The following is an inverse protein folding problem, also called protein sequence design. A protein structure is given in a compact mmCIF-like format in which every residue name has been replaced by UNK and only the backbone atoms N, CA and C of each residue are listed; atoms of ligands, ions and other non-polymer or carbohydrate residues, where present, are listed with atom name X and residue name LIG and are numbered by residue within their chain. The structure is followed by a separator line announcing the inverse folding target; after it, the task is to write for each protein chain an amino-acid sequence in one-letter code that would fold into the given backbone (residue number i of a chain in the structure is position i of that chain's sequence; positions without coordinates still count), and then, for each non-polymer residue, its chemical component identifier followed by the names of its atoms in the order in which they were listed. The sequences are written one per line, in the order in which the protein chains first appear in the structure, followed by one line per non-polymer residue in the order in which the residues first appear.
data_IF_078164406367
#
_entry.id   IF_078164406367
#
_cell.length_a   1.000
_cell.length_b   1.000
_cell.length_c   1.000
_cell.angle_alpha   90.00
_cell.angle_beta   90.00
_cell.angle_gamma   90.00
#
_symmetry.space_group_name_H-M   'P 1'
#
loop_
_entity.id
_entity.type
_entity.pdbx_description
1 polymer ?
#
# COMPACT_ATOMS: atom_id res chain seq x y z
N UNK A 1 -0.24 -17.09 -3.23
CA UNK A 1 -1.16 -17.25 -2.33
C UNK A 1 -1.77 -15.59 -2.36
N UNK A 2 -2.95 -15.47 -1.81
CA UNK A 2 -3.50 -14.11 -2.02
C UNK A 2 -4.57 -14.08 -0.66
N UNK A 3 -4.33 -13.17 -0.01
CA UNK A 3 -5.36 -13.01 1.49
C UNK A 3 -6.94 -12.75 0.99
N UNK A 4 -7.63 -13.57 1.09
CA UNK A 4 -9.41 -13.11 1.05
C UNK A 4 -10.16 -12.64 2.09
N UNK A 5 -9.72 -13.18 2.74
CA UNK A 5 -11.02 -12.32 4.19
C UNK A 5 -9.81 -12.18 5.37
N UNK A 6 -10.25 -10.67 5.99
CA UNK A 6 -10.05 -10.71 7.07
C UNK A 6 -10.66 -10.42 8.46
N UNK A 7 -10.14 -11.46 9.37
CA UNK A 7 -11.16 -11.39 10.70
C UNK A 7 -10.43 -10.57 11.72
N UNK A 8 -10.98 -9.74 12.46
CA UNK A 8 -10.16 -8.94 13.60
C UNK A 8 -11.15 -8.72 14.76
N UNK A 9 -10.53 -9.37 15.68
CA UNK A 9 -11.43 -9.39 17.19
C UNK A 9 -10.94 -8.72 18.22
N UNK A 10 -11.19 -7.84 18.73
CA UNK A 10 -10.96 -7.02 20.16
C UNK A 10 -9.50 -5.96 19.79
N UNK A 11 -9.35 -5.79 19.15
CA UNK A 11 -7.77 -4.82 18.39
C UNK A 11 -8.20 -3.65 18.48
N UNK A 12 -7.69 -2.94 19.08
CA UNK A 12 -7.81 -1.24 19.26
C UNK A 12 -8.75 -0.95 19.50
N UNK A 13 -9.17 -0.09 18.45
CA UNK A 13 -10.54 0.31 18.14
C UNK A 13 -11.87 -0.21 17.68
N UNK A 14 -11.52 -1.84 17.31
CA UNK A 14 -11.96 -2.83 16.28
C UNK A 14 -12.67 -3.64 17.42
N UNK A 15 -14.12 -3.83 17.87
CA UNK A 15 -14.42 -5.07 18.37
C UNK A 15 -14.58 -6.11 17.73
N UNK A 16 -14.69 -6.04 16.78
CA UNK A 16 -14.68 -7.20 15.98
C UNK A 16 -15.39 -6.87 14.63
N UNK A 17 -14.42 -6.95 13.58
CA UNK A 17 -14.67 -7.01 12.00
C UNK A 17 -14.05 -8.10 10.97
N UNK A 18 -15.23 -8.12 9.62
CA UNK A 18 -14.74 -8.93 8.93
C UNK A 18 -14.72 -8.42 7.50
N UNK A 19 -14.17 -8.17 6.74
CA UNK A 19 -14.00 -7.83 5.41
C UNK A 19 -12.98 -8.66 4.62
N UNK A 20 -14.02 -8.79 3.41
CA UNK A 20 -13.15 -9.61 2.08
C UNK A 20 -12.14 -8.60 1.81
N UNK A 21 -11.39 -9.07 0.56
CA UNK A 21 -10.55 -8.46 0.06
C UNK A 21 -10.11 -9.02 -1.16
N UNK A 22 -10.01 -7.83 -2.43
CA UNK A 22 -9.49 -8.10 -3.55
C UNK A 22 -8.06 -8.46 -3.51
N UNK A 23 -8.25 -9.92 -4.88
CA UNK A 23 -7.12 -10.11 -4.88
C UNK A 23 -5.42 -9.81 -5.45
N UNK A 24 -5.96 -7.94 -6.08
CA UNK A 24 -4.88 -7.25 -6.44
C UNK A 24 -4.47 -6.28 -5.37
N UNK A 25 -5.90 -5.57 -5.52
CA UNK A 25 -6.06 -3.89 -4.70
C UNK A 25 -7.54 -3.77 -3.84
N UNK A 26 -7.01 -3.55 -2.34
CA UNK A 26 -8.54 -3.36 -1.72
C UNK A 26 -8.25 -1.95 -1.46
N UNK A 27 -8.98 -1.06 -1.18
CA UNK A 27 -8.86 0.11 -0.73
C UNK A 27 -9.71 0.90 0.35
N UNK A 28 -9.44 1.08 1.77
CA UNK A 28 -9.69 1.40 2.93
C UNK A 28 -9.98 2.93 2.90
N UNK A 29 -10.97 3.53 2.47
CA UNK A 29 -11.30 4.98 2.28
C UNK A 29 -12.28 5.02 3.42
N UNK A 30 -12.18 6.22 4.26
CA UNK A 30 -13.08 6.77 5.41
C UNK A 30 -12.75 8.28 6.23
N UNK A 31 -13.56 8.55 7.06
CA UNK A 31 -12.85 9.52 7.38
C UNK A 31 -11.86 9.42 8.73
N UNK A 32 -11.10 10.60 8.82
CA UNK A 32 -9.77 10.54 10.15
C UNK A 32 -10.39 9.45 11.63
N UNK A 33 -9.58 8.96 12.01
CA UNK A 33 -10.21 7.83 12.88
C UNK A 33 -11.27 6.81 12.79
N UNK A 34 -11.85 6.84 11.62
CA UNK A 34 -12.33 5.80 11.60
C UNK A 34 -11.89 4.15 11.68
N UNK A 35 -10.93 4.06 11.86
CA UNK A 35 -9.86 2.35 12.44
C UNK A 35 -9.46 1.99 11.04
N UNK A 36 -8.98 2.84 10.12
CA UNK A 36 -8.27 2.36 8.50
C UNK A 36 -7.27 1.86 8.85
N UNK A 37 -6.07 2.50 9.44
CA UNK A 37 -4.30 1.86 9.96
C UNK A 37 -5.29 1.05 11.10
N UNK A 38 -6.14 1.32 11.90
CA UNK A 38 -6.03 -0.07 12.78
C UNK A 38 -6.11 -1.64 12.11
N UNK A 39 -6.64 -1.49 11.09
CA UNK A 39 -6.66 -2.38 10.25
C UNK A 39 -5.61 -3.14 9.39
N UNK A 40 -4.72 -2.41 8.92
CA UNK A 40 -3.66 -2.48 8.74
C UNK A 40 -2.68 -3.06 9.48
N UNK A 41 -2.59 -2.63 10.41
CA UNK A 41 -1.81 -2.70 12.38
C UNK A 41 -2.43 -3.85 12.70
N UNK A 42 -3.67 -4.72 12.33
CA UNK A 42 -3.63 -5.97 12.74
C UNK A 42 -2.98 -6.60 11.89
N UNK A 43 -3.57 -6.46 10.47
CA UNK A 43 -3.23 -7.41 9.75
C UNK A 43 -1.00 -7.63 9.48
N UNK A 44 -0.72 -6.30 10.25
CA UNK A 44 0.89 -6.76 10.66
C UNK A 44 1.34 -7.23 11.72
N UNK A 45 0.22 -7.01 12.82
CA UNK A 45 0.46 -8.10 13.48
C UNK A 45 0.24 -9.21 14.01
N UNK A 46 -0.32 -9.86 12.84
CA UNK A 46 -0.28 -11.20 12.59
C UNK A 46 1.00 -11.54 12.06
N UNK A 47 2.04 -10.99 11.32
CA UNK A 47 2.93 -11.74 11.69
C UNK A 47 4.22 -12.44 12.39
N UNK A 48 5.01 -13.40 12.41
CA UNK A 48 5.75 -14.32 13.82
C UNK A 48 6.77 -13.03 14.47
N UNK A 49 6.88 -12.37 13.90
CA UNK A 49 7.72 -11.20 14.33
C UNK A 49 7.68 -10.05 15.12
N UNK A 50 6.18 -9.67 14.89
CA UNK A 50 5.44 -8.84 15.27
C UNK A 50 5.65 -8.68 16.50
N UNK A 51 5.70 -7.34 17.32
CA UNK A 51 5.36 -6.95 18.55
C UNK A 51 3.57 -7.63 18.87
N UNK A 52 2.97 -8.37 19.65
CA UNK A 52 1.86 -8.67 19.76
C UNK A 52 1.42 -8.87 21.72
N UNK A 53 0.45 -8.34 21.87
CA UNK A 53 0.25 -8.52 23.71
C UNK A 53 -0.69 -8.02 23.74
N UNK A 54 -1.21 -8.00 24.98
CA UNK A 54 -2.63 -7.67 25.16
C UNK A 54 -2.67 -6.07 25.16
N UNK A 55 -1.51 -5.45 25.18
CA UNK A 55 -1.52 -4.34 25.23
C UNK A 55 -2.35 -3.44 23.81
N UNK A 56 -2.15 -4.42 22.50
CA UNK A 56 -3.59 -3.85 21.62
C UNK A 56 -4.65 -4.58 21.91
N UNK A 57 -4.93 -4.90 22.85
CA UNK A 57 -6.34 -5.06 23.34
C UNK A 57 -8.02 -3.67 23.25
N UNK A 58 -8.12 -4.31 22.62
CA UNK A 58 -9.67 -3.42 22.82
C UNK A 58 -9.92 -2.92 23.71
N UNK A 59 -9.87 -1.87 24.66
CA UNK A 59 -10.44 -1.45 25.97
C UNK A 59 -11.84 -1.86 26.15
N UNK A 60 -12.56 -1.50 25.18
CA UNK A 60 -14.47 -1.86 25.80
C UNK A 60 -14.67 -2.61 25.03
N UNK A 61 -13.75 -3.66 24.92
CA UNK A 61 -13.70 -5.31 24.86
C UNK A 61 -13.95 -6.07 26.12
N UNK A 62 -14.47 -7.71 26.23
CA UNK A 62 -14.24 -8.19 27.49
C UNK A 62 -13.00 -8.92 27.03
N UNK A 63 -12.15 -9.36 26.37
CA UNK A 63 -10.70 -9.40 26.66
C UNK A 63 -10.37 -8.47 27.05
N UNK A 64 -10.08 -7.20 26.70
CA UNK A 64 -9.30 -6.71 28.02
C UNK A 64 -9.54 -6.66 29.02
N UNK A 65 -10.83 -6.74 30.04
CA UNK A 65 -10.92 -7.29 31.33
C UNK A 65 -10.60 -8.84 31.53
N UNK A 66 -10.28 -9.33 30.83
CA UNK A 66 -9.66 -10.97 30.80
C UNK A 66 -8.02 -10.95 30.99
N UNK A 67 -7.42 -9.44 30.26
CA UNK A 67 -6.02 -9.66 29.88
C UNK A 67 -5.91 -10.41 28.50
N UNK A 68 -6.82 -10.63 27.47
CA UNK A 68 -6.79 -11.52 26.48
C UNK A 68 -6.05 -10.82 25.23
N UNK A 69 -5.38 -11.17 24.70
CA UNK A 69 -4.47 -10.74 22.94
C UNK A 69 -5.38 -10.92 22.38
N UNK A 70 -5.81 -10.09 21.00
CA UNK A 70 -6.68 -9.78 20.56
C UNK A 70 -6.92 -11.34 19.89
N UNK A 71 -7.88 -11.26 18.71
CA UNK A 71 -7.49 -11.98 17.38
C UNK A 71 -7.58 -11.81 16.03
N UNK A 72 -6.57 -12.20 15.59
CA UNK A 72 -6.78 -12.04 14.31
C UNK A 72 -6.36 -13.57 13.40
N UNK A 73 -7.66 -13.43 12.06
CA UNK A 73 -7.31 -14.44 11.40
C UNK A 73 -7.65 -14.07 10.18
N UNK A 74 -6.73 -14.20 9.49
CA UNK A 74 -6.62 -14.21 7.65
C UNK A 74 -6.65 -15.73 6.62
N UNK A 75 -7.94 -15.72 5.97
CA UNK A 75 -8.04 -15.97 5.13
C UNK A 75 -7.07 -16.16 3.94
N UNK A 76 -6.31 -17.45 3.53
CA UNK A 76 -6.02 -17.65 2.39
C UNK A 76 -5.91 -18.23 1.12
N UNK A 77 -6.33 -17.89 -0.07
CA UNK A 77 -7.02 -18.85 -1.33
C UNK A 77 -5.36 -19.58 -1.59
N UNK A 78 -5.19 -20.64 -1.93
CA UNK A 78 -4.79 -21.43 -2.13
C UNK A 78 -4.66 -21.49 -3.78
N UNK A 79 -3.02 -21.05 -4.46
CA UNK A 79 -3.10 -21.21 -5.56
C UNK A 79 -2.33 -22.87 -6.03
N UNK A 80 -2.52 -23.04 -6.70
CA UNK A 80 -1.62 -24.52 -7.74
C UNK A 80 -0.34 -24.66 -7.22
N UNK A 81 0.68 -23.51 -7.43
CA UNK A 81 1.78 -24.27 -6.86
C UNK A 81 2.15 -24.05 -4.94
N UNK A 82 0.48 -23.45 -4.68
CA UNK A 82 1.29 -23.39 -2.96
C UNK A 82 0.72 -24.73 -2.99
N UNK A 83 -0.39 -25.17 -3.27
CA UNK A 83 -1.22 -26.73 -2.91
C UNK A 83 0.29 -27.18 -2.52
N UNK A 84 1.03 -27.93 -3.40
CA UNK A 84 2.09 -29.04 -3.03
C UNK A 84 3.40 -28.79 -2.10
N UNK A 85 3.10 -27.08 -1.83
CA UNK A 85 4.20 -26.90 -0.53
C UNK A 85 3.14 -26.98 0.97
N UNK A 86 2.22 -26.95 0.75
CA UNK A 86 1.26 -26.84 1.97
C UNK A 86 1.11 -28.45 2.34
N UNK A 87 0.93 -29.58 1.34
CA UNK A 87 0.62 -30.53 1.59
C UNK A 87 1.82 -31.74 2.42
N UNK A 88 2.83 -30.72 2.48
CA UNK A 88 3.82 -31.46 3.47
C UNK A 88 3.61 -31.13 5.06
N UNK A 89 3.15 -29.90 5.27
CA UNK A 89 2.36 -30.18 6.67
C UNK A 89 0.81 -31.00 7.11
N UNK A 90 -0.12 -31.44 6.14
CA UNK A 90 -1.19 -32.05 6.02
C UNK A 90 -2.04 -32.43 4.88
N UNK A 91 -2.49 -33.26 4.94
CA UNK A 91 -3.03 -33.91 3.60
C UNK A 91 -4.28 -33.20 3.45
N UNK A 92 -5.23 -32.28 4.58
CA UNK A 92 -6.51 -31.34 4.41
C UNK A 92 -6.08 -30.47 3.07
N UNK A 93 -4.84 -30.12 2.90
CA UNK A 93 -4.56 -28.96 1.95
C UNK A 93 -4.76 -29.71 0.79
N UNK A 94 -4.66 -31.06 0.34
CA UNK A 94 -5.20 -31.12 -0.43
C UNK A 94 -7.06 -31.03 -1.65
N UNK A 95 -7.91 -31.34 -1.17
CA UNK A 95 -9.11 -30.78 -1.51
C UNK A 95 -9.34 -29.12 -0.94
N UNK A 96 -8.65 -28.10 -0.32
CA UNK A 96 -9.18 -27.03 0.53
C UNK A 96 -9.12 -25.83 -0.45
N UNK A 97 -9.95 -25.62 -0.79
CA UNK A 97 -9.64 -23.92 -1.54
C UNK A 97 -8.89 -22.35 -1.21
N UNK A 98 -9.45 -22.85 0.36
CA UNK A 98 -8.97 -21.76 1.57
C UNK A 98 -8.58 -21.98 2.53
N UNK A 99 -7.41 -21.56 3.43
CA UNK A 99 -8.00 -21.71 4.83
C UNK A 99 -7.69 -20.68 5.55
N UNK A 100 -7.94 -20.75 6.82
CA UNK A 100 -7.57 -19.72 7.71
C UNK A 100 -6.91 -20.12 8.57
N UNK A 101 -5.96 -19.14 8.70
CA UNK A 101 -4.68 -18.94 10.24
C UNK A 101 -5.02 -17.90 10.55
N UNK A 102 -5.43 -18.04 12.15
CA UNK A 102 -5.66 -17.37 13.05
C UNK A 102 -4.71 -17.43 13.97
N UNK A 103 -4.33 -16.03 14.27
CA UNK A 103 -3.21 -15.79 15.53
C UNK A 103 -4.20 -15.21 17.08
N UNK A 104 -3.88 -15.68 18.05
CA UNK A 104 -4.50 -15.58 19.64
C UNK A 104 -3.21 -15.14 20.89
N UNK A 105 -2.24 -15.28 20.39
CA UNK A 105 -1.25 -14.94 21.32
C UNK A 105 0.52 -14.40 20.61
N UNK A 106 1.37 -14.04 21.71
CA UNK A 106 2.68 -13.82 20.95
C UNK A 106 3.49 -14.96 20.51
N UNK A 107 2.60 -15.87 20.59
CA UNK A 107 3.97 -16.99 20.35
C UNK A 107 3.78 -17.77 19.25
N UNK A 108 4.55 -18.67 18.68
CA UNK A 108 3.98 -19.41 17.04
C UNK A 108 3.26 -20.68 18.04
N UNK A 109 3.15 -21.31 19.15
CA UNK A 109 2.22 -22.20 19.50
C UNK A 109 0.66 -21.34 19.72
N UNK A 110 0.18 -20.23 19.73
CA UNK A 110 -0.51 -19.51 19.52
C UNK A 110 -1.53 -19.18 18.06
N UNK A 111 -0.53 -19.62 16.98
CA UNK A 111 -1.08 -19.97 15.86
C UNK A 111 -2.18 -20.79 15.33
N UNK A 112 -3.16 -21.05 15.03
CA UNK A 112 -4.18 -22.09 14.62
C UNK A 112 -4.35 -22.09 13.16
N UNK A 113 -4.22 -23.57 12.35
CA UNK A 113 -5.06 -23.44 11.27
C UNK A 113 -6.61 -24.14 11.18
N UNK A 114 -7.31 -23.13 10.03
CA UNK A 114 -8.25 -24.05 10.32
C UNK A 114 -9.21 -24.05 8.49
N UNK A 115 -9.08 -25.07 8.05
CA UNK A 115 -10.35 -25.99 7.09
C UNK A 115 -11.52 -26.22 7.18
N UNK A 116 -12.33 -25.50 6.66
CA UNK A 116 -14.21 -25.45 6.89
C UNK A 116 -14.42 -25.57 8.29
N UNK A 117 -13.84 -24.74 9.26
CA UNK A 117 -14.14 -24.26 10.78
C UNK A 117 -13.77 -25.76 11.42
N UNK A 118 -12.57 -26.35 10.65
CA UNK A 118 -12.37 -27.32 11.82
C UNK A 118 -10.36 -27.23 11.62
N UNK A 119 -10.08 -26.74 13.06
CA UNK A 119 -8.58 -26.97 13.53
C UNK A 119 -7.89 -28.17 12.87
N UNK A 120 -7.06 -28.07 12.17
CA UNK A 120 -6.06 -28.78 11.48
C UNK A 120 -4.74 -28.34 12.27
N UNK A 121 -4.48 -29.78 12.77
CA UNK A 121 -2.98 -29.78 14.02
C UNK A 121 -1.69 -29.92 12.94
N UNK A 122 -0.69 -28.58 12.98
CA UNK A 122 0.74 -28.43 12.25
C UNK A 122 1.52 -28.90 13.37
N UNK A 123 1.98 -29.64 12.93
CA UNK A 123 3.76 -30.23 13.82
C UNK A 123 4.49 -29.09 13.45
N UNK A 124 4.56 -28.34 12.34
CA UNK A 124 5.99 -27.24 12.08
C UNK A 124 5.45 -25.84 11.68
N UNK A 125 4.49 -25.10 12.65
CA UNK A 125 3.90 -24.33 12.50
C UNK A 125 4.42 -22.66 11.82
N UNK A 126 5.89 -23.20 12.26
CA UNK A 126 7.09 -22.06 11.94
C UNK A 126 7.35 -21.98 9.89
N UNK A 127 7.34 -23.36 10.03
CA UNK A 127 7.47 -23.57 8.51
C UNK A 127 6.41 -22.85 7.49
N UNK A 128 5.14 -23.99 8.31
CA UNK A 128 3.93 -23.19 7.73
C UNK A 128 3.95 -21.87 7.55
N UNK A 129 3.93 -20.80 8.13
CA UNK A 129 4.24 -19.79 8.12
C UNK A 129 4.86 -18.84 7.51
N UNK A 130 6.34 -19.33 7.29
CA UNK A 130 7.21 -18.79 6.16
C UNK A 130 6.93 -19.19 4.20
N UNK A 131 5.75 -19.56 4.36
CA UNK A 131 5.18 -20.47 3.28
C UNK A 131 4.16 -19.41 2.70
N UNK A 132 3.60 -18.78 3.58
CA UNK A 132 2.30 -17.47 3.32
C UNK A 132 3.19 -16.74 2.99
N UNK A 133 2.31 -15.64 2.07
CA UNK A 133 2.93 -14.56 1.74
C UNK A 133 3.31 -13.61 2.59
N UNK A 134 4.66 -12.54 2.15
CA UNK A 134 5.18 -11.46 3.05
C UNK A 134 4.26 -10.10 2.81
N UNK A 135 3.78 -9.90 4.36
CA UNK A 135 3.19 -9.14 4.87
C UNK A 135 4.06 -7.91 5.21
N UNK A 136 3.99 -6.53 4.52
CA UNK A 136 5.36 -5.68 4.53
C UNK A 136 4.13 -4.25 4.47
N UNK A 137 4.50 -3.56 5.77
CA UNK A 137 3.62 -2.42 6.67
C UNK A 137 4.43 -1.15 5.80
N UNK A 138 4.08 -0.13 5.16
CA UNK A 138 4.48 1.17 4.94
C UNK A 138 3.54 2.35 5.11
N UNK A 139 4.00 2.97 7.00
CA UNK A 139 3.42 4.08 7.38
C UNK A 139 4.62 5.17 7.05
N UNK A 140 5.65 4.93 7.51
CA UNK A 140 6.82 6.01 7.75
C UNK A 140 8.25 6.12 7.03
N UNK A 141 8.02 5.92 5.52
CA UNK A 141 9.22 5.72 4.59
C UNK A 141 10.28 7.43 4.88
N UNK A 142 11.55 6.58 5.24
CA UNK A 142 12.45 8.06 5.10
C UNK A 142 12.79 8.45 3.93
N UNK A 143 12.24 10.17 4.43
CA UNK A 143 12.33 10.67 2.50
C UNK A 143 14.14 10.81 2.29
N UNK A 144 14.04 10.06 1.11
CA UNK A 144 15.66 10.63 0.25
C UNK A 144 16.02 11.63 1.04
N UNK A 145 17.61 11.72 1.01
CA UNK A 145 18.59 12.85 1.58
C UNK A 145 19.52 13.14 0.70
N UNK A 146 20.16 14.43 0.31
CA UNK A 146 21.33 14.57 -0.61
C UNK A 146 22.72 14.39 -0.30
N UNK A 147 22.68 14.26 1.10
CA UNK A 147 24.03 13.88 1.29
C UNK A 147 24.11 12.70 2.54
N UNK A 148 24.89 11.62 1.97
CA UNK A 148 24.76 10.54 2.92
C UNK A 148 26.36 9.91 2.55
N UNK A 149 26.77 10.12 4.38
CA UNK A 149 28.11 9.86 4.24
C UNK A 149 28.15 8.21 4.67
N UNK A 150 29.72 7.56 4.35
CA UNK A 150 30.03 5.94 3.76
C UNK A 150 29.49 5.55 5.03
N UNK A 151 29.53 5.67 6.13
CA UNK A 151 29.19 4.96 7.29
C UNK A 151 28.21 4.72 7.93
N UNK A 152 27.44 5.94 7.31
CA UNK A 152 26.00 6.21 7.12
C UNK A 152 25.28 4.38 6.28
N UNK A 153 25.63 4.28 5.18
CA UNK A 153 25.42 3.38 4.35
C UNK A 153 25.99 1.99 5.00
N UNK A 154 26.68 2.20 5.08
CA UNK A 154 27.61 0.33 5.48
C UNK A 154 26.81 -0.43 7.02
N UNK A 155 26.82 1.01 7.79
CA UNK A 155 26.31 0.15 9.04
C UNK A 155 24.97 0.05 8.93
N UNK A 156 24.22 0.18 8.05
CA UNK A 156 22.79 0.14 7.66
C UNK A 156 21.42 1.55 8.32
N UNK A 157 21.98 2.43 9.19
CA UNK A 157 21.65 2.75 9.62
C UNK A 157 19.78 3.28 9.05
N UNK A 158 18.72 3.45 10.05
CA UNK A 158 17.55 3.24 9.80
C UNK A 158 17.29 4.69 8.71
N UNK A 159 17.47 5.83 8.98
CA UNK A 159 17.41 7.25 8.41
C UNK A 159 17.93 6.89 7.30
N UNK A 160 18.50 6.25 6.90
CA UNK A 160 19.09 6.44 5.37
C UNK A 160 18.94 5.00 4.58
N UNK A 161 17.27 4.29 4.55
CA UNK A 161 17.56 3.12 3.90
C UNK A 161 16.85 3.27 2.97
N UNK A 162 16.45 4.74 2.47
CA UNK A 162 16.01 5.15 1.37
C UNK A 162 17.15 5.26 0.10
N UNK A 163 17.99 5.77 0.64
CA UNK A 163 19.37 6.06 -0.01
C UNK A 163 20.13 4.57 0.21
N UNK A 164 20.13 3.47 0.89
CA UNK A 164 20.68 2.54 0.51
C UNK A 164 19.88 1.48 -0.31
N UNK A 165 18.19 1.25 -0.63
CA UNK A 165 17.46 0.95 -1.07
C UNK A 165 17.63 1.54 -2.80
N UNK A 166 17.92 2.78 -2.97
CA UNK A 166 18.03 3.27 -4.43
C UNK A 166 19.28 2.68 -4.65
N UNK A 167 20.70 2.75 -4.34
CA UNK A 167 21.77 2.27 -4.68
C UNK A 167 21.64 0.20 -4.94
N UNK A 168 20.54 -0.24 -4.18
CA UNK A 168 20.19 -2.02 -4.58
C UNK A 168 19.81 -1.65 -5.91
N UNK A 169 18.16 -0.75 -5.80
CA UNK A 169 18.04 -0.41 -7.35
C UNK A 169 18.51 -0.36 -8.72
N UNK A 170 19.59 0.65 -8.18
CA UNK A 170 20.91 0.51 -8.92
C UNK A 170 20.84 -0.41 -9.17
N UNK A 171 21.41 -1.37 -8.82
CA UNK A 171 22.37 -2.40 -9.11
C UNK A 171 23.58 -2.57 -7.93
N UNK A 172 23.56 -1.43 -7.19
CA UNK A 172 25.02 -1.73 -6.60
C UNK A 172 24.81 -2.36 -5.02
N UNK A 173 25.22 -3.46 -4.94
CA UNK A 173 25.18 -4.16 -3.59
C UNK A 173 26.26 -3.70 -2.69
N UNK A 174 27.31 -4.02 -3.34
CA UNK A 174 28.42 -3.51 -2.44
C UNK A 174 28.77 -1.86 -2.73
N UNK A 175 28.26 -1.18 -1.72
CA UNK A 175 28.39 0.41 -1.19
C UNK A 175 29.85 0.86 -1.64
N UNK A 176 31.08 -0.09 -1.14
CA UNK A 176 32.20 0.15 -1.03
C UNK A 176 33.03 1.04 -2.23
N UNK A 177 31.99 -0.09 -3.30
CA UNK A 177 32.79 0.33 -4.72
C UNK A 177 32.09 1.70 -5.05
N UNK A 178 31.51 2.53 -4.64
CA UNK A 178 31.47 3.44 -5.23
C UNK A 178 32.36 4.57 -4.34
N UNK A 179 32.81 4.36 -3.51
CA UNK A 179 33.68 5.15 -2.24
C UNK A 179 34.80 4.92 -2.87
N UNK A 180 35.52 3.64 -3.78
CA UNK A 180 36.63 3.77 -4.33
C UNK A 180 37.23 4.54 -5.30
N UNK A 181 38.25 5.63 -5.62
CA UNK A 181 38.51 6.52 -6.42
C UNK A 181 38.88 6.25 -7.53
N UNK A 182 37.84 5.35 -8.14
CA UNK A 182 38.71 4.08 -9.22
C UNK A 182 37.27 4.70 -10.15
N UNK A 183 37.61 4.63 -11.77
CA UNK A 183 36.61 4.62 -12.78
C UNK A 183 35.82 3.83 -12.54
N UNK A 184 35.90 2.49 -11.98
CA UNK A 184 34.38 1.75 -11.70
C UNK A 184 33.77 2.23 -10.63
N UNK A 185 33.94 3.37 -9.74
CA UNK A 185 33.02 3.85 -8.59
C UNK A 185 32.02 4.26 -9.13
N UNK A 186 33.21 5.74 -10.15
CA UNK A 186 32.18 6.46 -10.95
C UNK A 186 31.38 5.93 -12.35
N UNK A 187 32.12 4.81 -13.19
CA UNK A 187 30.68 4.11 -14.02
C UNK A 187 29.58 3.50 -13.12
N UNK A 188 29.84 2.94 -11.82
CA UNK A 188 28.53 2.71 -11.18
C UNK A 188 27.38 3.68 -10.72
N UNK A 189 28.14 4.56 -10.15
CA UNK A 189 27.06 6.26 -10.04
C UNK A 189 26.88 6.31 -11.42
N UNK A 190 27.35 6.56 -12.57
CA UNK A 190 26.34 6.77 -13.58
C UNK A 190 25.53 6.41 -13.82
N UNK A 191 26.21 4.90 -14.30
CA UNK A 191 25.15 4.17 -14.47
C UNK A 191 23.79 3.69 -13.72
N UNK A 192 23.83 3.83 -12.24
CA UNK A 192 22.83 3.75 -11.73
C UNK A 192 21.48 5.37 -11.52
N UNK A 193 22.42 6.54 -11.75
CA UNK A 193 22.31 7.82 -12.32
C UNK A 193 20.90 7.85 -13.47
N UNK A 194 21.42 6.74 -14.58
CA UNK A 194 20.77 6.51 -15.87
C UNK A 194 19.45 5.72 -15.50
N UNK A 195 19.74 4.41 -14.66
CA UNK A 195 18.95 3.40 -14.75
C UNK A 195 17.59 4.10 -13.86
N UNK A 196 17.83 5.04 -12.80
CA UNK A 196 16.78 5.26 -11.65
C UNK A 196 16.17 6.96 -12.44
N UNK A 197 16.69 7.50 -13.51
CA UNK A 197 16.28 8.29 -14.18
C UNK A 197 15.17 8.03 -14.74
N UNK A 198 15.69 7.11 -15.94
CA UNK A 198 14.75 6.44 -16.23
C UNK A 198 13.51 5.61 -16.37
N UNK A 199 13.61 5.17 -15.03
CA UNK A 199 12.72 4.70 -14.17
C UNK A 199 11.80 5.28 -13.73
N UNK A 200 12.01 6.51 -13.21
CA UNK A 200 11.43 7.14 -12.62
C UNK A 200 10.35 8.35 -13.34
N UNK A 201 10.75 8.40 -14.46
CA UNK A 201 10.75 9.06 -15.85
C UNK A 201 8.81 8.61 -16.43
N UNK A 202 9.00 7.12 -16.41
CA UNK A 202 8.17 5.46 -16.62
C UNK A 202 6.67 6.10 -16.03
N UNK A 203 7.34 6.48 -14.46
CA UNK A 203 5.99 6.51 -13.41
C UNK A 203 5.70 8.11 -13.28
N UNK A 204 6.20 8.95 -13.20
CA UNK A 204 6.13 10.13 -12.84
C UNK A 204 5.78 10.89 -13.90
N UNK A 205 4.54 11.22 -14.20
CA UNK A 205 4.15 12.34 -15.51
C UNK A 205 4.60 13.65 -15.30
N UNK A 206 4.27 14.35 -13.69
CA UNK A 206 4.24 15.67 -13.87
C UNK A 206 5.36 16.19 -14.07
N UNK A 207 6.49 15.70 -13.98
CA UNK A 207 8.04 16.23 -14.33
C UNK A 207 8.96 15.19 -15.64
N UNK A 208 8.14 15.36 -16.39
CA UNK A 208 8.96 14.20 -17.71
C UNK A 208 10.59 14.39 -17.85
N UNK A 209 10.86 16.08 -17.79
CA UNK A 209 12.43 16.01 -18.00
C UNK A 209 12.88 15.64 -16.07
N UNK A 210 12.42 15.13 -15.05
CA UNK A 210 13.47 14.89 -14.17
C UNK A 210 14.34 13.90 -14.48
N UNK A 211 15.54 14.23 -13.77
CA UNK A 211 16.96 13.63 -13.58
C UNK A 211 17.35 13.46 -12.83
N UNK A 212 17.70 12.21 -11.90
CA UNK A 212 18.52 11.96 -10.61
C UNK A 212 19.94 11.27 -11.07
N UNK A 213 21.00 12.05 -10.25
CA UNK A 213 22.16 12.53 -10.50
C UNK A 213 22.95 11.98 -9.17
N UNK A 214 23.43 10.73 -9.73
CA UNK A 214 24.39 9.83 -7.93
C UNK A 214 25.80 10.55 -8.36
N UNK A 215 26.45 11.31 -7.37
CA UNK A 215 27.83 11.65 -7.34
C UNK A 215 28.79 11.47 -5.88
N UNK A 216 29.85 11.22 -5.89
CA UNK A 216 30.59 10.86 -4.89
C UNK A 216 31.43 11.80 -4.79
N UNK A 217 32.03 12.38 -3.41
CA UNK A 217 33.12 13.20 -3.26
C UNK A 217 33.68 12.70 -1.92
N UNK A 218 35.33 12.40 -1.96
CA UNK A 218 35.36 11.58 -0.55
C UNK A 218 34.85 10.38 0.06
N UNK A 219 34.04 10.84 1.20
CA UNK A 219 33.34 9.88 1.75
C UNK A 219 31.76 10.06 1.79
N UNK A 220 31.33 10.94 0.71
CA UNK A 220 30.43 11.37 0.75
C UNK A 220 29.30 11.21 -0.97
N UNK A 221 28.55 10.35 -0.40
CA UNK A 221 27.44 10.36 -1.73
C UNK A 221 26.38 11.58 -2.09
N UNK A 222 26.54 11.97 -3.07
CA UNK A 222 25.25 13.23 -3.11
C UNK A 222 24.41 12.61 -3.85
N UNK A 223 23.23 12.99 -3.93
CA UNK A 223 22.06 12.20 -4.99
C UNK A 223 21.24 13.67 -4.89
N UNK A 224 21.68 14.55 -6.48
CA UNK A 224 21.01 15.62 -6.73
C UNK A 224 19.40 15.50 -7.93
N UNK A 225 18.91 16.29 -7.76
CA UNK A 225 18.19 16.23 -8.77
C UNK A 225 17.86 17.28 -10.01
N UNK A 226 17.73 17.47 -11.10
CA UNK A 226 17.63 18.72 -11.62
C UNK A 226 16.36 18.28 -13.09
N UNK A 227 16.21 19.44 -13.68
CA UNK A 227 14.85 19.30 -14.25
C UNK A 227 15.29 20.12 -15.96
N UNK A 228 14.64 20.46 -16.88
CA UNK A 228 14.67 21.60 -17.99
C UNK A 228 15.20 22.56 -17.25
N UNK A 229 15.43 22.92 -16.23
CA UNK A 229 15.67 24.38 -15.94
C UNK A 229 17.53 24.34 -15.53
N UNK A 230 17.82 23.34 -15.38
CA UNK A 230 19.20 22.74 -15.97
C UNK A 230 19.98 23.25 -13.91
N UNK A 231 19.42 23.85 -13.07
CA UNK A 231 19.56 23.88 -11.99
C UNK A 231 19.75 22.29 -10.89
N UNK A 232 21.32 21.44 -10.76
CA UNK A 232 21.26 20.69 -9.53
C UNK A 232 20.58 21.26 -8.44
N UNK A 233 19.60 21.22 -8.65
CA UNK A 233 18.32 20.75 -6.72
C UNK A 233 18.91 19.74 -5.71
N UNK A 234 18.57 19.89 -4.46
CA UNK A 234 18.70 18.58 -3.77
C UNK A 234 17.12 18.16 -3.66
N UNK A 235 17.55 16.45 -3.01
CA UNK A 235 15.81 16.59 -2.61
C UNK A 235 15.11 17.35 -1.49
N UNK A 236 15.75 17.81 -0.86
CA UNK A 236 15.44 19.12 0.07
C UNK A 236 14.58 19.72 -0.23
N UNK A 237 14.78 20.96 -1.60
CA UNK A 237 14.81 21.52 -1.81
C UNK A 237 13.31 21.37 -3.39
N UNK A 238 13.22 20.13 -3.52
CA UNK A 238 11.56 19.43 -4.61
C UNK A 238 10.57 19.74 -3.07
N UNK A 239 9.62 19.96 -4.13
CA UNK A 239 7.98 19.97 -3.14
C UNK A 239 7.87 18.58 -2.95
N UNK A 240 7.76 18.48 -1.11
CA UNK A 240 7.36 17.34 -0.03
C UNK A 240 7.15 16.02 -0.89
N UNK A 241 6.10 16.11 -1.90
CA UNK A 241 5.02 15.51 -2.55
C UNK A 241 5.70 14.60 -3.59
N UNK A 242 7.06 15.20 -4.57
CA UNK A 242 7.89 14.20 -4.93
C UNK A 242 8.85 13.52 -4.56
N UNK A 243 9.23 14.22 -3.22
CA UNK A 243 10.43 13.93 -2.43
C UNK A 243 9.55 12.74 -1.76
N UNK A 244 8.89 12.81 -1.60
CA UNK A 244 7.69 11.17 -0.56
C UNK A 244 7.74 10.05 -1.92
N UNK A 245 7.33 10.74 -3.12
CA UNK A 245 6.95 9.67 -4.20
C UNK A 245 8.12 8.89 -4.32
N UNK A 246 9.11 9.51 -4.55
CA UNK A 246 10.50 9.34 -5.13
C UNK A 246 10.85 7.73 -4.33
N UNK A 247 10.62 8.18 -2.71
CA UNK A 247 11.48 7.66 -1.82
C UNK A 247 10.21 6.57 -1.54
N UNK A 248 9.23 6.63 -1.86
CA UNK A 248 8.15 5.59 -1.72
C UNK A 248 8.59 4.35 -3.12
N UNK A 249 8.78 5.16 -4.66
CA UNK A 249 8.85 4.27 -5.16
C UNK A 249 10.21 3.45 -5.15
N UNK A 250 11.61 4.24 -4.68
CA UNK A 250 12.56 3.24 -4.31
C UNK A 250 12.45 1.77 -3.72
N UNK A 251 11.58 2.37 -2.06
CA UNK A 251 11.43 1.51 -1.19
C UNK A 251 10.72 0.17 -1.54
N UNK A 252 9.82 0.76 -2.31
CA UNK A 252 9.01 -0.49 -2.86
C UNK A 252 9.53 -1.39 -4.01
N UNK A 253 10.29 -0.54 -4.82
CA UNK A 253 11.25 -1.64 -6.05
C UNK A 253 12.47 -2.29 -5.38
N UNK A 254 12.68 -1.85 -4.19
CA UNK A 254 14.15 -2.74 -3.45
C UNK A 254 13.31 -3.39 -2.66
N UNK A 255 11.94 -3.86 -2.01
CA UNK A 255 11.34 -5.06 -1.42
C UNK A 255 11.02 -5.77 -2.83
N UNK A 256 10.70 -5.51 -4.06
CA UNK A 256 10.28 -6.40 -4.67
C UNK A 256 11.16 -7.12 -5.48
N UNK A 257 12.58 -6.80 -5.42
CA UNK A 257 13.38 -7.28 -6.10
C UNK A 257 14.16 -8.24 -5.20
N UNK A 258 14.08 -8.02 -3.91
CA UNK A 258 15.21 -9.41 -3.37
C UNK A 258 14.40 -10.57 -3.34
N UNK A 259 13.08 -10.98 -3.81
CA UNK A 259 12.35 -11.73 -3.61
C UNK A 259 11.82 -12.27 -5.13
N UNK A 260 12.58 -13.32 -5.69
CA UNK A 260 12.11 -14.30 -6.60
C UNK A 260 11.19 -15.31 -6.67
N UNK A 261 10.95 -15.28 -5.32
CA UNK A 261 10.11 -16.48 -5.23
C UNK A 261 8.68 -15.88 -4.32
N UNK A 262 8.83 -15.31 -3.27
CA UNK A 262 8.16 -14.63 -2.40
C UNK A 262 6.42 -13.89 -2.92
N UNK A 263 5.64 -14.27 -2.70
CA UNK A 263 4.56 -12.79 -2.82
C UNK A 263 4.51 -12.10 -1.69
N UNK A 264 4.21 -11.04 -1.83
CA UNK A 264 4.13 -9.71 -1.13
C UNK A 264 2.64 -9.44 -0.87
N UNK A 265 2.05 -9.02 0.51
CA UNK A 265 0.91 -8.34 0.85
C UNK A 265 1.30 -6.88 0.96
N UNK A 266 1.70 -5.60 0.49
CA UNK A 266 1.98 -4.55 0.64
C UNK A 266 0.29 -4.21 1.62
N UNK A 267 1.00 -3.29 2.83
CA UNK A 267 0.12 -2.74 2.93
C UNK A 267 0.61 -1.20 3.86
N UNK A 268 -0.09 -0.02 2.90
CA UNK A 268 0.50 0.99 2.99
C UNK A 268 -0.13 2.09 3.88
N UNK A 269 -0.08 2.98 4.17
CA UNK A 269 -0.79 3.57 5.54
C UNK A 269 -0.89 5.20 4.50
N UNK A 270 -2.29 6.04 3.86
CA UNK A 270 -2.47 6.96 3.73
C UNK A 270 -1.23 7.58 2.61
N UNK A 271 -0.94 5.95 1.44
CA UNK A 271 -0.18 6.87 0.10
C UNK A 271 -0.62 7.91 -0.46
N UNK A 272 0.61 8.78 -0.61
CA UNK A 272 0.27 10.22 -1.42
C UNK A 272 -0.59 11.10 -0.75
N UNK A 273 -0.66 10.88 1.08
CA UNK A 273 -1.25 12.32 1.33
C UNK A 273 -0.36 13.72 1.13
N UNK A 274 0.77 13.28 0.76
CA UNK A 274 1.45 14.77 0.00
C UNK A 274 1.91 15.17 -1.47
N UNK A 275 0.62 14.45 -1.90
CA UNK A 275 0.40 14.66 -3.48
C UNK A 275 -0.56 15.22 -4.08
N UNK A 276 -0.23 16.31 -4.87
CA UNK A 276 -1.22 16.67 -5.62
C UNK A 276 -2.52 16.03 -5.87
N UNK A 277 -3.51 16.13 -6.60
CA UNK A 277 -4.36 15.20 -7.30
C UNK A 277 -3.63 14.45 -8.63
N UNK A 278 -3.29 15.10 -9.68
CA UNK A 278 -2.72 14.27 -10.68
C UNK A 278 -1.51 13.57 -10.45
N UNK A 279 -0.61 13.82 -9.39
CA UNK A 279 0.19 13.03 -8.47
C UNK A 279 -0.47 11.94 -7.90
N UNK A 280 -1.02 12.00 -6.93
CA UNK A 280 -2.30 11.00 -6.26
C UNK A 280 -2.67 10.10 -7.55
N UNK A 281 -3.02 10.47 -8.94
CA UNK A 281 -3.38 9.53 -9.92
C UNK A 281 -2.67 9.01 -10.59
N UNK A 282 -1.16 9.29 -10.88
CA UNK A 282 -0.33 8.70 -10.93
C UNK A 282 0.53 7.31 -10.20
N UNK A 283 0.09 7.86 -8.69
CA UNK A 283 0.44 7.02 -7.82
C UNK A 283 -0.79 5.78 -7.85
N UNK A 284 -1.71 5.95 -7.81
CA UNK A 284 -2.44 4.62 -8.44
C UNK A 284 -2.59 4.16 -9.71
N UNK A 285 -1.32 4.60 -10.81
CA UNK A 285 -1.35 3.73 -11.60
C UNK A 285 -0.02 2.59 -11.18
N UNK A 286 0.50 3.42 -10.65
CA UNK A 286 2.06 2.66 -10.36
C UNK A 286 1.40 1.77 -9.20
N UNK A 287 0.63 1.64 -8.56
CA UNK A 287 0.00 0.71 -7.68
C UNK A 287 -0.68 -0.07 -8.06
N UNK A 288 -1.38 -0.27 -9.39
CA UNK A 288 -1.82 -1.33 -10.19
C UNK A 288 -0.90 -2.04 -10.98
N UNK A 289 0.19 -0.95 -11.06
CA UNK A 289 1.22 -1.71 -12.02
C UNK A 289 1.85 -3.25 -11.12
N UNK A 290 1.96 -2.53 -9.67
CA UNK A 290 2.74 -3.39 -8.72
C UNK A 290 1.59 -4.37 -8.02
N UNK A 291 0.61 -4.40 -8.46
CA UNK A 291 -0.45 -5.10 -8.20
C UNK A 291 -1.17 -6.19 -8.98
N UNK A 292 0.44 -6.55 -10.61
CA UNK A 292 0.09 -7.49 -10.88
C UNK A 292 0.40 -8.58 -10.47
N UNK A 293 1.69 -8.21 -9.47
CA UNK A 293 2.28 -9.60 -8.93
C UNK A 293 2.30 -9.69 -7.51
N UNK A 294 1.70 -8.52 -6.73
CA UNK A 294 2.02 -8.48 -5.39
C UNK A 294 0.07 -8.39 -4.85
N UNK A 295 -0.51 -8.32 -3.90
CA UNK A 295 -1.42 -7.94 -3.08
C UNK A 295 -1.57 -6.32 -2.22
N UNK A 296 -2.19 -5.80 -3.01
CA UNK A 296 -1.78 -4.17 -2.25
C UNK A 296 -3.32 -3.87 -1.38
N UNK A 297 -2.90 -3.21 -0.08
CA UNK A 297 -4.02 -2.77 0.85
C UNK A 297 -3.65 -1.40 0.80
N UNK A 298 -4.59 -0.54 1.16
CA UNK A 298 -3.69 0.79 1.24
C UNK A 298 -4.90 1.82 1.63
N UNK A 299 -4.98 2.38 2.46
CA UNK A 299 -5.87 3.54 3.55
C UNK A 299 -5.93 4.87 2.77
N UNK A 300 -6.83 5.05 2.63
CA UNK A 300 -7.06 6.77 2.20
C UNK A 300 -8.26 7.41 2.39
N UNK A 301 -7.83 8.78 2.48
CA UNK A 301 -9.09 9.79 2.74
C UNK A 301 -9.32 10.30 1.50
N UNK A 302 -8.19 10.07 0.46
CA UNK A 302 -8.64 11.21 -1.27
C UNK A 302 -9.49 10.26 -2.24
N UNK A 303 -10.53 10.86 -2.61
CA UNK A 303 -11.11 10.47 -3.78
C UNK A 303 -10.66 10.51 -4.94
N UNK A 304 -9.28 10.87 -4.70
CA UNK A 304 -8.21 10.61 -6.06
C UNK A 304 -7.56 9.58 -5.96
N UNK A 305 -7.47 9.09 -5.11
CA UNK A 305 -7.08 7.43 -4.62
C UNK A 305 -7.91 6.34 -5.08
N UNK A 306 -8.81 6.49 -5.31
CA UNK A 306 -9.52 5.61 -5.77
C UNK A 306 -9.45 5.57 -7.34
N UNK A 307 -9.07 3.93 -7.91
CA UNK A 307 -9.45 3.85 -9.49
C UNK A 307 -11.14 3.34 -9.48
N UNK A 308 -11.63 3.99 -10.52
CA UNK A 308 -13.37 4.29 -10.52
C UNK A 308 -13.51 3.29 -11.69
N UNK A 309 -12.20 2.63 -12.39
CA UNK A 309 -12.79 1.23 -12.94
C UNK A 309 -13.23 -0.16 -12.40
N UNK A 310 -12.58 -0.10 -11.04
CA UNK A 310 -12.98 -1.08 -10.05
C UNK A 310 -13.51 -0.57 -9.24
N UNK A 311 -14.77 -0.42 -8.83
CA UNK A 311 -15.22 0.18 -7.55
C UNK A 311 -15.50 -0.99 -6.31
N UNK A 312 -15.88 -2.13 -6.63
CA UNK A 312 -15.54 -3.43 -5.91
C UNK A 312 -14.59 -3.48 -5.37
N UNK A 313 -13.44 -2.83 -5.64
CA UNK A 313 -11.99 -2.85 -4.61
C UNK A 313 -12.24 -1.95 -3.32
N UNK A 314 -13.44 -0.96 -3.22
CA UNK A 314 -13.42 -0.06 -2.08
C UNK A 314 -13.72 -0.88 -0.83
N UNK A 315 -13.63 -0.33 0.39
CA UNK A 315 -13.84 -0.85 1.62
C UNK A 315 -14.38 0.22 2.09
N UNK A 316 -15.26 0.79 2.58
CA UNK A 316 -15.73 2.32 3.08
C UNK A 316 -15.61 1.59 5.24
N UNK A 317 -14.93 2.24 5.39
CA UNK A 317 -14.46 2.38 6.84
C UNK A 317 -15.15 3.15 7.92
N UNK A 318 -15.91 3.04 8.49
CA UNK A 318 -16.84 4.26 9.71
C UNK A 318 -16.46 3.57 10.94
N UNK A 319 -16.69 4.52 11.66
CA UNK A 319 -16.64 3.82 13.19
C UNK A 319 -17.91 4.55 13.67
N UNK A 320 -18.66 3.72 14.71
CA UNK A 320 -19.64 4.32 15.87
C UNK A 320 -19.42 3.43 17.43
N UNK A 321 -20.47 3.74 18.13
CA UNK A 321 -20.42 3.08 19.49
C UNK A 321 -20.01 1.87 20.03
N UNK A 322 -20.00 1.04 18.63
CA UNK A 322 -19.53 -0.40 18.95
C UNK A 322 -18.02 -0.59 18.14
N UNK A 323 -17.57 0.33 17.45
CA UNK A 323 -16.40 0.16 17.27
C UNK A 323 -15.76 0.36 15.83
N UNK A 324 -15.34 0.07 15.08
CA UNK A 324 -15.07 0.30 13.54
C UNK A 324 -15.50 -0.53 12.81
N UNK A 325 -16.42 0.00 11.44
CA UNK A 325 -16.70 -1.27 11.06
C UNK A 325 -16.55 -1.34 9.01
N UNK A 326 -16.75 -1.91 8.56
CA UNK A 326 -16.43 -1.58 7.20
C UNK A 326 -17.99 -2.35 6.17
N UNK A 327 -17.88 -1.45 4.80
CA UNK A 327 -18.98 -1.62 4.41
C UNK A 327 -17.96 -1.61 2.87
N UNK A 328 -18.25 -3.21 2.56
CA UNK A 328 -17.46 -3.55 1.63
C UNK A 328 -18.88 -3.25 -0.57
N UNK A 329 -19.66 -2.86 0.09
CA UNK A 329 -20.55 -2.64 -1.12
C UNK A 329 -20.93 -1.25 -1.20
N UNK A 330 -20.10 0.19 -0.54
CA UNK A 330 -20.27 1.43 -0.40
C UNK A 330 -20.66 2.11 -2.24
N UNK A 331 -19.91 1.58 -2.80
CA UNK A 331 -20.30 1.79 -4.64
C UNK A 331 -21.73 1.48 -4.35
N UNK A 332 -22.05 0.89 -4.30
CA UNK A 332 -23.78 0.44 -5.06
C UNK A 332 -24.85 1.46 -4.66
N UNK A 333 -24.58 1.96 -4.20
CA UNK A 333 -25.58 3.77 -3.66
C UNK A 333 -25.33 4.81 -4.17
N UNK A 334 -25.05 4.79 -5.62
CA UNK A 334 -23.76 5.72 -6.87
C UNK A 334 -23.05 6.57 -5.23
N UNK A 335 -22.44 5.71 -4.65
CA UNK A 335 -21.24 6.22 -3.69
C UNK A 335 -21.80 6.95 -2.92
N UNK A 336 -22.83 7.49 -2.43
CA UNK A 336 -23.59 7.95 -1.29
C UNK A 336 -23.19 8.03 0.04
N UNK A 337 -23.00 6.30 0.02
CA UNK A 337 -22.35 5.88 1.79
C UNK A 337 -20.84 7.08 1.94
N UNK A 338 -20.02 6.84 0.47
CA UNK A 338 -18.72 7.24 0.94
C UNK A 338 -18.78 8.59 0.64
N UNK A 339 -19.57 9.39 -0.08
CA UNK A 339 -19.74 10.88 0.09
C UNK A 339 -20.12 11.33 1.10
N UNK A 340 -21.18 10.76 1.69
CA UNK A 340 -21.63 11.65 3.03
C UNK A 340 -20.59 11.41 3.74
N UNK A 341 -19.39 10.18 3.85
CA UNK A 341 -18.48 9.72 4.99
C UNK A 341 -17.25 10.65 4.87
N UNK A 342 -17.05 11.01 4.08
CA UNK A 342 -15.69 11.79 3.58
C UNK A 342 -16.27 13.73 3.35
N UNK A 343 -17.35 13.67 3.28
CA UNK A 343 -17.54 14.90 2.74
C UNK A 343 -17.84 15.75 1.80
N UNK A 344 -17.84 14.86 1.18
CA UNK A 344 -18.54 15.32 -0.53
C UNK A 344 -19.50 15.59 -1.14
N UNK A 345 -19.90 16.76 -1.40
CA UNK A 345 -21.32 16.89 -2.18
C UNK A 345 -21.45 16.70 -3.70
N UNK A 346 -22.23 16.34 -4.44
CA UNK A 346 -22.65 16.32 -5.33
C UNK A 346 -22.10 17.17 -6.65
N UNK A 347 -22.37 18.53 -5.98
CA UNK A 347 -21.23 19.44 -6.87
C UNK A 347 -20.16 19.60 -6.45
N UNK A 348 -19.22 19.07 -5.97
CA UNK A 348 -17.78 18.78 -5.73
C UNK A 348 -17.23 17.82 -6.89
N UNK A 349 -17.91 16.62 -7.02
CA UNK A 349 -17.76 15.70 -7.89
C UNK A 349 -17.03 16.14 -9.41
N UNK A 350 -17.97 17.54 -9.96
CA UNK A 350 -17.89 18.19 -11.21
C UNK A 350 -16.01 19.00 -11.24
N UNK A 351 -15.49 19.01 -10.34
CA UNK A 351 -14.09 19.60 -10.12
C UNK A 351 -13.15 18.42 -10.54
N UNK A 352 -13.69 17.24 -10.25
CA UNK A 352 -12.68 16.09 -10.42
C UNK A 352 -13.04 15.05 -11.50
N UNK A 353 -13.85 15.49 -12.87
CA UNK A 353 -13.88 14.78 -13.73
C UNK A 353 -13.36 15.49 -14.80
N UNK A 354 -12.66 15.07 -15.91
CA UNK A 354 -12.11 15.58 -16.97
C UNK A 354 -13.34 16.10 -17.70
N UNK A 355 -14.76 14.83 -18.15
CA UNK A 355 -15.12 14.81 -19.17
C UNK A 355 -16.52 14.60 -18.10
N UNK A 356 -17.90 15.28 -17.77
CA UNK A 356 -18.69 15.16 -16.88
C UNK A 356 -19.91 15.22 -17.32
N UNK A 357 -20.72 14.08 -18.05
CA UNK A 357 -22.26 14.39 -18.66
C UNK A 357 -23.34 14.33 -17.85
N UNK A 358 -24.29 15.41 -17.06
CA UNK A 358 -24.94 15.88 -16.02
C UNK A 358 -26.34 15.43 -16.88
N UNK A 359 -27.06 14.66 -16.74
CA UNK A 359 -28.32 14.35 -17.20
C UNK A 359 -29.73 14.78 -15.81
N UNK A 360 -29.91 16.02 -16.29
CA UNK A 360 -30.21 16.58 -14.59
C UNK A 360 -32.09 15.31 -15.42
N UNK A 361 -32.76 14.99 -14.37
CA UNK A 361 -34.22 14.33 -14.88
C UNK A 361 -34.90 14.92 -14.47
N UNK A 362 -35.60 16.25 -15.19
CA UNK A 362 -36.18 17.11 -14.30
C UNK A 362 -38.11 16.03 -14.15
N UNK A 363 -38.69 16.81 -12.83
CA UNK A 363 -39.64 16.11 -12.46
C UNK A 363 -40.63 16.27 -13.40
N UNK A 364 -40.76 17.33 -14.52
CA UNK A 364 -41.68 16.29 -15.59
C UNK A 364 -41.05 15.72 -16.90
N UNK A 365 -41.72 14.97 -17.45
CA UNK A 365 -41.32 14.35 -18.57
C UNK A 365 -41.04 15.71 -19.83
N UNK A 366 -39.55 15.79 -20.09
CA UNK A 366 -39.45 16.93 -21.13
C UNK A 366 -38.97 16.11 -22.30
N UNK A 367 -38.77 15.91 -23.58
CA UNK A 367 -38.15 14.74 -24.59
C UNK A 367 -36.88 15.10 -24.43
N UNK A 368 -36.04 14.14 -24.46
CA UNK A 368 -34.53 14.45 -24.32
C UNK A 368 -34.35 15.36 -25.61
N UNK A 369 -34.44 15.40 -27.02
CA UNK A 369 -34.20 16.17 -27.78
C UNK A 369 -34.04 17.53 -27.72
N UNK A 370 -34.95 18.06 -26.64
CA UNK A 370 -35.09 18.98 -26.54
C UNK A 370 -33.87 19.65 -25.18
N UNK A 371 -33.20 19.06 -24.67
CA UNK A 371 -32.35 19.18 -23.50
C UNK A 371 -31.00 19.38 -24.32
N UNK A 372 -30.38 18.49 -25.40
CA UNK A 372 -29.13 18.78 -26.01
C UNK A 372 -29.04 20.00 -26.81
N UNK A 373 -30.08 20.68 -27.14
CA UNK A 373 -30.05 22.24 -27.96
C UNK A 373 -30.04 22.92 -26.58
N UNK A 374 -29.89 23.44 -25.16
CA UNK A 374 -29.68 23.80 -24.94
C UNK A 374 -28.02 23.84 -24.30
N UNK A 375 -27.21 22.65 -24.55
CA UNK A 375 -26.21 22.56 -24.00
C UNK A 375 -25.17 23.07 -25.78
N UNK A 376 -25.77 23.18 -26.41
CA UNK A 376 -24.88 23.47 -27.61
C UNK A 376 -25.09 24.80 -28.01
N UNK A 377 -25.98 25.79 -26.75
CA UNK A 377 -25.72 27.22 -27.44
C UNK A 377 -24.53 28.06 -26.06
N UNK A 378 -24.71 27.26 -25.58
CA UNK A 378 -23.87 27.59 -24.19
C UNK A 378 -21.61 27.32 -24.62
N UNK A 379 -21.71 26.75 -25.08
CA UNK A 379 -20.32 26.25 -25.99
C UNK A 379 -19.92 27.20 -27.01
N UNK A 380 -21.08 27.71 -27.82
CA UNK A 380 -20.74 28.97 -28.84
C UNK A 380 -20.76 30.42 -27.91
N UNK A 381 -20.87 30.45 -27.22
CA UNK A 381 -21.13 31.74 -26.64
C UNK A 381 -19.25 32.01 -25.78
#
# INVERSE_FOLDING_TARGET
MIIQTVFIRAFKSILELTTSLDPKISVLIGPNESGKTNILRAMTAFNPDSDFDYSMTCQYSDFYGQKKCPEIALEFLISKNARNKLLRFSEAFKSAESFFVKKEGPQITDYKVLIDDKEIPIADMKSLLSCLPKIAYFDDIPLIKNRVDYYSLVDGRPGFMTERNLLKVXGIEDVEVLFEDTTHGRRAAEQASRTITEQIRTVWSQEPSVEIKLSVNGKVLYIDISDDTTVLDTPETRSLGFRWYLSFYINFLAQTRQSSTNEYVFLIDEPGIHLHPAGQKDLVKVLESLAEKNQIIYTTHSPFMINRDFPERVRLVTKNKEGSHVDSEAYRQNWKPLRKSIGLMIGDLFFFSDDSLILELPRKKVPLANRLRFWNKEQKA
#
